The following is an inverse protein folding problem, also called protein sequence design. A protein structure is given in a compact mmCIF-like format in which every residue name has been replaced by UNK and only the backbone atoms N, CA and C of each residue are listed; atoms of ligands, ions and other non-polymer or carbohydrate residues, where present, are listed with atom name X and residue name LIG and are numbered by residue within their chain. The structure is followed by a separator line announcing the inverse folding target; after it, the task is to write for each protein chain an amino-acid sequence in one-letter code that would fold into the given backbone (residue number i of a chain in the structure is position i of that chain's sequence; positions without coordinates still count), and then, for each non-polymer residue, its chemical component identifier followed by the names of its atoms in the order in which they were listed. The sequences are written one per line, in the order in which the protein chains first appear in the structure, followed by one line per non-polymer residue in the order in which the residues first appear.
data_IF_270199975515
#
_entry.id   IF_270199975515
#
_cell.length_a   1.000
_cell.length_b   1.000
_cell.length_c   1.000
_cell.angle_alpha   90.00
_cell.angle_beta   90.00
_cell.angle_gamma   90.00
#
_symmetry.space_group_name_H-M   'P 1'
#
loop_
_entity.id
_entity.type
_entity.pdbx_description
1 polymer ?
#
# COMPACT_ATOMS: atom_id res chain seq x y z
N UNK A 1 14.05 -0.79 -25.23
CA UNK A 1 13.33 -0.92 -23.76
C UNK A 1 13.49 -2.26 -23.26
N UNK A 2 13.88 -2.32 -22.25
CA UNK A 2 13.97 -3.48 -21.13
C UNK A 2 12.22 -3.92 -20.29
N UNK A 3 11.45 -4.23 -20.57
CA UNK A 3 10.35 -4.40 -19.45
C UNK A 3 10.80 -5.66 -18.48
N UNK A 4 10.72 -5.17 -17.63
CA UNK A 4 11.05 -5.81 -16.12
C UNK A 4 9.83 -6.50 -16.00
N UNK A 5 9.46 -7.82 -16.72
CA UNK A 5 8.59 -8.66 -16.19
C UNK A 5 8.25 -9.52 -14.63
N UNK A 6 7.82 -8.95 -14.05
CA UNK A 6 7.45 -9.57 -12.66
C UNK A 6 7.14 -10.87 -12.21
N UNK A 7 7.71 -11.79 -12.77
CA UNK A 7 7.11 -13.24 -12.49
C UNK A 7 7.01 -13.61 -10.59
N UNK A 8 5.58 -13.79 -10.16
CA UNK A 8 6.20 -14.48 -8.87
C UNK A 8 5.37 -16.00 -9.39
N UNK A 9 6.32 -16.52 -9.09
CA UNK A 9 6.23 -17.93 -9.22
C UNK A 9 6.06 -18.34 -7.55
N UNK A 10 5.11 -19.00 -7.22
CA UNK A 10 4.69 -19.62 -6.12
C UNK A 10 5.60 -20.46 -5.44
N UNK A 11 5.71 -20.58 -4.40
CA UNK A 11 6.49 -21.35 -3.08
C UNK A 11 5.71 -21.33 -1.86
N UNK A 12 5.08 -22.45 -2.04
CA UNK A 12 3.74 -22.31 -0.79
C UNK A 12 4.71 -23.26 0.51
N UNK A 13 5.37 -22.31 1.64
CA UNK A 13 5.67 -22.56 2.24
C UNK A 13 5.29 -21.92 3.69
N UNK A 14 3.90 -22.34 4.57
CA UNK A 14 3.28 -22.62 5.75
C UNK A 14 4.18 -21.71 6.49
N UNK A 15 4.09 -20.27 6.41
CA UNK A 15 4.86 -19.62 7.77
C UNK A 15 3.31 -19.51 8.57
N UNK A 16 3.78 -19.56 9.74
CA UNK A 16 3.31 -19.12 11.02
C UNK A 16 3.43 -17.50 10.93
N UNK A 17 3.48 -16.47 10.15
CA UNK A 17 3.95 -15.17 10.31
C UNK A 17 2.46 -14.54 10.77
N UNK A 18 2.38 -14.13 12.36
CA UNK A 18 1.55 -13.28 12.99
C UNK A 18 1.03 -12.04 11.44
N UNK A 19 -0.14 -11.86 11.52
CA UNK A 19 -0.21 -10.92 9.89
C UNK A 19 -0.31 -9.36 10.51
N UNK A 20 0.87 -8.94 10.73
CA UNK A 20 1.14 -7.54 11.02
C UNK A 20 0.33 -7.15 10.12
N UNK A 21 -1.21 -5.57 10.89
CA UNK A 21 -2.13 -4.92 10.39
C UNK A 21 -1.37 -4.37 9.23
N UNK A 22 -2.19 -4.79 8.48
CA UNK A 22 -2.03 -3.33 7.26
C UNK A 22 -1.55 -2.38 7.32
N UNK A 23 -1.23 -1.14 7.12
CA UNK A 23 -1.23 0.35 6.97
C UNK A 23 -2.02 0.63 5.90
N UNK A 24 -2.10 0.11 5.03
CA UNK A 24 -2.86 0.70 3.41
C UNK A 24 -4.24 -0.25 3.69
N UNK A 25 -5.17 0.66 3.87
CA UNK A 25 -6.97 -0.12 4.11
C UNK A 25 -7.65 0.74 3.12
N UNK A 26 -8.74 0.24 3.23
CA UNK A 26 -9.33 1.02 2.24
C UNK A 26 -10.59 2.03 3.12
N UNK A 27 -10.28 3.26 2.98
CA UNK A 27 -10.87 4.02 4.35
C UNK A 27 -12.16 5.17 3.27
N UNK A 28 -11.42 5.65 2.29
CA UNK A 28 -12.63 6.57 1.78
C UNK A 28 -13.56 5.43 0.73
N UNK A 29 -14.80 6.06 1.26
CA UNK A 29 -16.20 5.54 -0.12
C UNK A 29 -15.74 5.72 -1.29
N UNK A 30 -15.07 5.95 -1.72
CA UNK A 30 -14.34 5.69 -3.25
C UNK A 30 -13.09 5.04 -3.55
N UNK A 31 -12.84 4.23 -2.80
CA UNK A 31 -11.72 3.19 -2.06
C UNK A 31 -12.74 1.60 -2.48
N UNK A 32 -14.08 1.51 -2.31
CA UNK A 32 -14.90 0.62 -1.77
C UNK A 32 -15.74 -0.07 -2.48
N UNK A 33 -15.99 -0.85 -3.05
CA UNK A 33 -16.67 -1.47 -3.78
C UNK A 33 -16.93 -1.17 -5.34
N UNK A 34 -15.92 -0.80 -5.90
CA UNK A 34 -15.48 -0.07 -7.20
C UNK A 34 -15.12 -0.99 -8.35
N UNK A 35 -14.50 -2.23 -8.15
CA UNK A 35 -13.96 -3.04 -8.61
C UNK A 35 -14.69 -4.48 -8.76
N UNK A 36 -15.60 -5.30 -9.04
CA UNK A 36 -16.43 -6.48 -8.86
C UNK A 36 -16.89 -6.39 -7.13
N UNK A 37 -17.23 -5.38 -6.54
CA UNK A 37 -17.67 -5.30 -5.47
C UNK A 37 -16.44 -5.49 -4.33
N UNK A 38 -15.55 -5.34 -4.75
CA UNK A 38 -14.15 -5.70 -3.48
C UNK A 38 -13.38 -4.21 -3.67
N UNK A 39 -13.17 -4.33 -2.21
CA UNK A 39 -12.33 -2.82 -1.35
C UNK A 39 -10.65 -3.44 -1.95
N UNK A 40 -10.44 -2.48 -2.96
CA UNK A 40 -9.14 -2.53 -3.20
C UNK A 40 -8.34 -1.06 -3.22
N UNK A 41 -7.40 -1.38 -2.44
CA UNK A 41 -6.35 0.01 -2.85
C UNK A 41 -4.99 -0.54 -2.69
N UNK A 42 -3.95 -0.30 -3.79
CA UNK A 42 -3.06 -0.56 -4.49
C UNK A 42 -2.28 0.31 -4.22
N UNK A 43 -1.12 0.75 -3.40
CA UNK A 43 0.31 1.77 -3.66
C UNK A 43 0.74 1.79 -5.39
N UNK A 44 0.74 2.60 -5.63
CA UNK A 44 1.71 2.57 -6.99
C UNK A 44 2.72 4.21 -6.92
N UNK A 45 2.59 5.01 -5.96
CA UNK A 45 3.80 5.94 -6.11
C UNK A 45 4.06 6.20 -4.67
N UNK A 46 5.33 6.53 -4.49
CA UNK A 46 5.69 7.42 -3.27
C UNK A 46 6.42 8.74 -4.19
N UNK A 47 5.81 9.95 -3.50
CA UNK A 47 7.01 11.34 -3.23
C UNK A 47 7.00 11.80 -2.04
N UNK A 48 8.24 12.32 -1.84
CA UNK A 48 8.85 12.89 -0.57
C UNK A 48 8.03 14.31 -1.20
N UNK A 49 7.80 14.80 0.56
CA UNK A 49 7.12 16.34 0.62
C UNK A 49 9.19 17.15 0.44
N UNK A 50 8.62 18.25 0.61
CA UNK A 50 9.97 19.19 0.33
C UNK A 50 10.80 19.28 1.58
N UNK A 51 10.28 19.19 3.10
CA UNK A 51 10.67 18.84 3.99
C UNK A 51 11.32 17.42 4.05
N UNK A 52 10.88 16.33 3.72
CA UNK A 52 11.03 15.30 3.54
C UNK A 52 10.96 14.61 5.37
N UNK A 53 9.73 14.94 5.51
CA UNK A 53 9.25 14.71 7.09
C UNK A 53 8.07 13.83 6.51
N UNK A 54 7.38 14.03 5.44
CA UNK A 54 6.10 13.07 4.92
C UNK A 54 6.39 12.62 3.72
N UNK A 55 6.04 11.58 3.50
CA UNK A 55 5.31 10.88 1.93
C UNK A 55 3.87 11.24 1.71
N UNK A 56 3.83 11.37 0.47
CA UNK A 56 2.75 11.21 -0.73
C UNK A 56 2.46 10.13 -0.98
N UNK A 57 1.70 9.37 -0.58
CA UNK A 57 0.94 7.72 -1.08
C UNK A 57 0.04 8.02 -2.08
N UNK A 58 0.20 7.73 -3.39
CA UNK A 58 -0.10 7.91 -4.31
C UNK A 58 -0.95 6.18 -4.80
N UNK A 59 -2.21 5.59 -4.50
CA UNK A 59 -2.60 4.56 -4.44
C UNK A 59 -3.94 4.51 -5.48
N UNK A 60 -4.29 3.63 -6.22
CA UNK A 60 -5.19 2.84 -7.04
C UNK A 60 -6.32 2.49 -6.53
N UNK A 61 -7.98 2.87 -6.42
CA UNK A 61 -8.97 2.81 -5.41
C UNK A 61 -9.69 2.01 -6.53
N UNK A 62 -9.79 0.63 -5.89
CA UNK A 62 -10.74 -0.18 -7.31
C UNK A 62 -10.63 0.13 -8.56
N UNK A 63 -8.91 -0.05 -9.46
CA UNK A 63 -9.31 0.33 -11.03
C UNK A 63 -9.98 1.86 -11.70
N UNK A 64 -10.60 2.16 -10.50
CA UNK A 64 -10.99 3.70 -11.35
C UNK A 64 -10.97 5.17 -10.57
N UNK A 65 -10.23 5.20 -9.63
CA UNK A 65 -9.95 6.29 -9.02
C UNK A 65 -8.28 6.22 -8.95
N UNK A 66 -7.79 7.43 -8.95
CA UNK A 66 -6.24 7.70 -7.97
C UNK A 66 -6.91 8.57 -6.61
N UNK A 67 -6.08 7.80 -5.78
CA UNK A 67 -5.94 8.46 -4.11
C UNK A 67 -4.78 8.77 -3.54
N UNK A 68 -4.67 9.92 -3.45
CA UNK A 68 -3.23 10.55 -2.66
C UNK A 68 -3.39 10.75 -0.72
N UNK A 69 -2.74 9.75 -0.21
CA UNK A 69 -2.33 10.16 0.97
C UNK A 69 -1.37 10.64 1.64
N UNK A 70 -1.17 11.43 2.44
CA UNK A 70 -0.33 12.30 3.50
C UNK A 70 0.31 10.98 4.58
N UNK A 71 1.30 10.93 4.40
CA UNK A 71 1.85 10.11 5.89
C UNK A 71 3.03 10.42 6.14
N UNK A 72 3.26 10.91 7.85
CA UNK A 72 4.55 10.82 8.20
C UNK A 72 5.22 9.85 8.65
N UNK A 73 6.35 9.94 7.93
CA UNK A 73 7.95 8.92 7.75
C UNK A 73 7.74 8.35 9.39
N UNK A 74 7.97 9.30 10.40
CA UNK A 74 8.47 8.68 11.53
C UNK A 74 7.05 7.47 11.88
N UNK A 75 5.97 7.55 11.84
CA UNK A 75 4.74 6.83 11.94
C UNK A 75 4.71 5.12 11.21
N UNK A 76 5.60 5.31 10.09
CA UNK A 76 5.86 4.24 9.38
C UNK A 76 7.20 3.62 10.04
N UNK A 77 8.07 4.48 10.44
CA UNK A 77 9.45 3.46 11.04
C UNK A 77 8.68 3.71 12.44
N UNK A 78 7.99 3.60 13.23
CA UNK A 78 7.24 3.51 14.91
C UNK A 78 6.28 1.96 14.29
N UNK A 79 6.00 2.07 13.49
CA UNK A 79 5.28 0.85 13.14
C UNK A 79 6.14 -0.45 12.33
N UNK A 80 6.96 -0.11 12.18
CA UNK A 80 8.17 -1.21 11.47
C UNK A 80 9.15 -1.57 12.68
N UNK A 81 9.56 -0.63 13.60
CA UNK A 81 10.12 -1.12 14.97
C UNK A 81 9.25 -1.75 15.84
N UNK A 82 7.85 -2.02 15.52
CA UNK A 82 7.42 -3.36 16.11
C UNK A 82 7.58 -4.56 15.65
N UNK A 83 9.02 -4.77 15.51
CA UNK A 83 9.38 -6.22 15.09
C UNK A 83 8.50 -6.72 16.60
N UNK A 84 7.49 -7.81 16.70
CA UNK A 84 7.20 -9.08 17.36
C UNK A 84 8.68 -9.69 17.66
#
# INVERSE_FOLDING_TARGET
MKIVKFFFLGKNKKNNRKISQSYFVSKKRSEKGTFEHKDVVFPTGIVLDRQEEDILLYSGGGDVVTTVRKILISEIFKKLEKPN
#
